data_IF_538896816698
#
_entry.id   IF_538896816698
#
_cell.length_a   1.000
_cell.length_b   1.000
_cell.length_c   1.000
_cell.angle_alpha   90.00
_cell.angle_beta   90.00
_cell.angle_gamma   90.00
#
_symmetry.space_group_name_H-M   'P 1'
#
loop_
_entity.id
_entity.type
_entity.pdbx_description
1 polymer ?
#
# COMPACT_ATOMS: atom_id res chain seq x y z
N UNK A 1 9.76 18.78 -13.59
CA UNK A 1 9.60 17.81 -12.03
C UNK A 1 7.91 18.44 -11.49
N UNK A 2 6.99 16.78 -11.63
CA UNK A 2 5.85 16.99 -10.97
C UNK A 2 6.09 17.47 -9.64
N UNK A 3 5.43 18.90 -9.07
CA UNK A 3 5.40 19.64 -7.84
C UNK A 3 4.66 18.18 -6.80
N UNK A 4 5.53 17.78 -5.85
CA UNK A 4 5.01 17.19 -4.78
C UNK A 4 3.64 17.40 -3.87
N UNK A 5 2.56 16.77 -3.84
CA UNK A 5 1.73 16.48 -3.44
C UNK A 5 1.24 16.10 -2.09
N UNK A 6 2.06 17.33 -1.15
CA UNK A 6 1.80 16.63 0.32
C UNK A 6 0.30 16.02 1.07
N UNK A 7 -0.79 16.41 0.47
CA UNK A 7 -2.13 15.71 0.74
C UNK A 7 -2.06 13.96 0.55
N UNK A 8 -1.10 13.84 -0.40
CA UNK A 8 -1.14 12.28 -0.70
C UNK A 8 -0.54 11.61 0.14
N UNK A 9 0.65 12.39 0.55
CA UNK A 9 2.00 12.06 1.35
C UNK A 9 1.29 11.95 2.88
N UNK A 10 0.27 12.70 3.29
CA UNK A 10 -0.68 12.57 4.75
C UNK A 10 -1.44 11.72 4.33
N UNK A 11 -2.39 11.25 3.20
CA UNK A 11 -3.21 9.92 3.32
C UNK A 11 -2.16 8.76 3.34
N UNK A 12 -1.12 8.86 2.59
CA UNK A 12 -0.01 8.07 2.55
C UNK A 12 0.55 7.20 4.17
N UNK A 13 0.42 8.46 5.49
CA UNK A 13 0.88 8.23 6.71
C UNK A 13 -0.54 7.57 7.28
N UNK A 14 -1.26 8.44 6.74
CA UNK A 14 -2.49 7.82 7.61
C UNK A 14 -3.08 6.32 7.72
N UNK A 15 -2.94 5.74 6.30
CA UNK A 15 -3.30 4.22 5.70
C UNK A 15 -2.09 3.13 6.12
N UNK A 16 -0.98 4.08 5.89
CA UNK A 16 -0.08 3.08 6.48
C UNK A 16 0.20 2.81 7.79
N UNK A 17 -0.25 3.47 8.89
CA UNK A 17 -1.01 3.23 10.26
C UNK A 17 -1.48 2.42 10.85
N UNK A 18 -2.79 2.86 10.10
CA UNK A 18 -4.18 1.64 9.60
C UNK A 18 -3.50 0.23 9.46
N UNK A 19 -3.00 0.33 8.54
CA UNK A 19 -2.28 -0.88 8.04
C UNK A 19 -1.61 -1.73 9.04
N UNK A 20 -0.51 -1.28 9.68
CA UNK A 20 0.24 -1.42 10.61
C UNK A 20 -0.67 -1.92 11.91
N UNK A 21 -1.64 -1.13 12.74
CA UNK A 21 -2.39 -1.14 13.29
C UNK A 21 -3.15 -2.37 12.99
N UNK A 22 -4.29 -2.51 12.05
CA UNK A 22 -4.46 -4.31 11.87
C UNK A 22 -3.87 -5.23 11.44
N UNK A 23 -2.61 -5.03 11.12
CA UNK A 23 -1.60 -6.34 11.01
C UNK A 23 -0.56 -6.60 12.42
N UNK A 24 -1.58 -6.13 13.82
CA UNK A 24 -1.36 -6.49 14.89
C UNK A 24 -2.34 -7.61 15.01
N UNK A 25 -1.97 -9.09 15.28
CA UNK A 25 -2.59 -10.35 15.35
C UNK A 25 -3.66 -10.01 16.71
N UNK A 26 -3.31 -9.53 18.18
CA UNK A 26 -3.89 -9.27 19.06
C UNK A 26 -5.07 -7.76 18.47
N UNK A 27 -5.00 -7.24 18.05
CA UNK A 27 -5.39 -6.08 17.32
C UNK A 27 -6.54 -6.25 16.75
N UNK A 28 -6.47 -6.97 15.61
CA UNK A 28 -7.13 -7.64 14.33
C UNK A 28 -8.41 -8.38 15.11
N UNK A 29 -7.64 -9.61 15.71
CA UNK A 29 -8.38 -10.42 16.58
C UNK A 29 -9.40 -10.03 17.55
N UNK A 30 -9.04 -8.90 18.51
CA UNK A 30 -10.00 -8.58 19.28
C UNK A 30 -11.06 -7.43 18.31
N UNK A 31 -10.77 -7.03 17.33
CA UNK A 31 -11.56 -6.03 16.87
C UNK A 31 -11.98 -6.45 15.25
N UNK A 32 -12.69 -7.32 15.05
CA UNK A 32 -12.47 -8.30 13.47
C UNK A 32 -13.42 -7.08 12.58
N UNK A 33 -14.59 -6.45 13.06
CA UNK A 33 -15.50 -5.82 12.38
C UNK A 33 -14.72 -4.42 12.21
N UNK A 34 -13.59 -3.37 12.86
CA UNK A 34 -12.46 -2.45 12.59
C UNK A 34 -11.93 -3.11 11.28
N UNK A 35 -11.48 -3.98 12.02
CA UNK A 35 -10.24 -4.77 10.99
C UNK A 35 -10.81 -4.64 8.97
N UNK A 36 -12.24 -5.38 9.02
CA UNK A 36 -12.98 -5.80 8.20
C UNK A 36 -12.99 -4.03 7.04
N UNK A 37 -13.31 -3.34 8.18
CA UNK A 37 -13.65 -1.62 7.94
C UNK A 37 -12.24 -1.25 6.86
N UNK A 38 -11.19 -1.31 7.62
CA UNK A 38 -9.73 -0.48 7.68
C UNK A 38 -9.44 -1.39 6.17
N UNK A 39 -9.50 -2.98 6.11
CA UNK A 39 -8.90 -3.51 5.20
C UNK A 39 -10.10 -3.11 3.49
N UNK A 40 -11.33 -2.66 3.44
CA UNK A 40 -11.83 -2.06 2.38
C UNK A 40 -11.07 -1.59 1.94
N UNK A 41 -10.44 -0.42 2.60
CA UNK A 41 -9.57 0.88 1.83
C UNK A 41 -8.50 1.04 1.94
N UNK A 42 -7.41 0.65 2.86
CA UNK A 42 -6.15 1.34 3.39
C UNK A 42 -5.10 1.16 1.94
N UNK A 43 -5.04 -0.88 1.57
CA UNK A 43 -4.38 -0.51 0.62
C UNK A 43 -5.36 -0.61 -0.79
N UNK A 44 -6.46 -0.01 -0.58
CA UNK A 44 -7.07 0.01 -2.47
C UNK A 44 -6.75 1.36 -2.38
N UNK A 45 -6.67 2.44 -1.78
CA UNK A 45 -6.11 3.81 -1.34
C UNK A 45 -4.70 4.29 -2.02
N UNK A 46 -3.46 3.29 -1.45
CA UNK A 46 -2.40 2.91 -1.70
C UNK A 46 -2.50 2.87 -3.60
N UNK A 47 -3.41 1.60 -4.39
CA UNK A 47 -3.41 1.33 -5.77
C UNK A 47 -4.08 2.49 -6.39
N UNK A 48 -4.83 3.06 -5.70
CA UNK A 48 -5.33 4.71 -6.33
C UNK A 48 -3.83 5.69 -6.10
N UNK A 49 -3.37 6.01 -5.23
CA UNK A 49 -2.57 6.62 -5.34
C UNK A 49 -1.01 6.19 -6.14
N UNK A 50 -0.83 5.11 -6.10
CA UNK A 50 0.31 4.44 -6.88
C UNK A 50 0.00 4.39 -8.68
N UNK A 51 -1.80 4.67 -9.23
CA UNK A 51 -2.17 4.94 -10.31
C UNK A 51 -1.78 6.31 -10.71
N UNK A 52 -2.63 7.24 -10.25
CA UNK A 52 -2.32 8.85 -9.73
C UNK A 52 -0.85 9.36 -10.35
N UNK A 53 0.25 8.97 -8.99
CA UNK A 53 1.57 9.15 -9.40
C UNK A 53 2.22 8.30 -10.71
N UNK A 54 1.73 7.29 -11.22
CA UNK A 54 2.20 6.65 -12.12
C UNK A 54 2.55 7.47 -13.03
N UNK A 55 4.01 8.02 -13.47
CA UNK A 55 4.56 8.64 -14.87
C UNK A 55 5.09 7.65 -15.77
N UNK A 56 4.30 7.38 -16.88
CA UNK A 56 4.91 6.68 -17.87
C UNK A 56 5.13 7.25 -19.40
N UNK A 57 5.78 8.65 -19.13
CA UNK A 57 6.37 9.37 -20.29
C UNK A 57 7.61 9.65 -19.95
N UNK A 58 8.74 8.06 -20.04
CA UNK A 58 9.87 7.84 -19.95
C UNK A 58 9.93 6.83 -20.73
N UNK A 59 11.59 7.40 -21.08
CA UNK A 59 12.59 6.13 -21.98
C UNK A 59 12.34 4.59 -21.42
N UNK A 60 12.90 3.95 -22.24
CA UNK A 60 12.32 2.43 -21.86
C UNK A 60 13.51 2.02 -20.79
N UNK A 61 15.00 2.84 -20.99
CA UNK A 61 15.67 2.30 -19.73
C UNK A 61 15.79 3.24 -18.39
N UNK A 62 15.01 4.13 -17.88
CA UNK A 62 14.40 4.86 -17.16
C UNK A 62 13.28 4.03 -16.45
N UNK A 63 12.76 3.62 -17.63
CA UNK A 63 11.53 2.70 -16.71
C UNK A 63 12.19 1.33 -16.21
N UNK A 64 12.91 0.45 -17.00
CA UNK A 64 13.82 -0.63 -16.73
C UNK A 64 14.15 -0.34 -15.22
N UNK A 65 14.80 0.57 -15.13
CA UNK A 65 15.58 1.37 -13.94
C UNK A 65 14.36 1.41 -13.23
N UNK A 66 13.36 1.69 -12.69
CA UNK A 66 12.38 1.97 -12.17
C UNK A 66 11.90 0.37 -11.71
N UNK A 67 11.48 -0.17 -12.69
CA UNK A 67 11.02 -2.07 -12.05
C UNK A 67 12.30 -2.52 -11.88
N UNK A 68 13.40 -2.41 -12.07
CA UNK A 68 14.52 -2.96 -11.00
C UNK A 68 14.60 -2.73 -9.65
N UNK A 69 14.40 -1.18 -9.66
CA UNK A 69 14.34 -1.14 -7.46
C UNK A 69 13.12 -1.29 -7.23
N UNK A 70 11.86 -1.36 -7.79
CA UNK A 70 10.54 -1.90 -7.03
C UNK A 70 10.60 -3.46 -7.42
N UNK A 71 11.48 -4.42 -7.85
CA UNK A 71 11.43 -5.58 -8.17
C UNK A 71 12.27 -6.31 -7.40
N UNK A 72 13.42 -5.55 -7.08
CA UNK A 72 14.93 -6.48 -6.30
C UNK A 72 14.45 -6.55 -4.82
N UNK A 73 13.49 -5.10 -4.12
CA UNK A 73 13.55 -5.30 -2.56
C UNK A 73 12.03 -6.35 -2.77
N UNK A 74 11.30 -6.21 -3.40
CA UNK A 74 9.90 -7.35 -3.36
C UNK A 74 10.72 -8.54 -3.60
N UNK A 75 12.01 -8.59 -4.52
CA UNK A 75 12.60 -10.17 -4.55
C UNK A 75 12.51 -10.82 -3.38
N UNK A 76 13.62 -9.92 -2.39
CA UNK A 76 14.50 -10.39 -1.64
C UNK A 76 13.46 -10.74 -0.09
N UNK A 77 12.42 -9.45 -0.18
CA UNK A 77 11.60 -10.06 0.94
C UNK A 77 10.73 -10.99 0.59
N UNK A 78 10.23 -11.40 -0.59
CA UNK A 78 8.61 -12.31 -0.79
C UNK A 78 10.18 -13.67 -0.88
N UNK A 79 11.15 -13.86 -1.51
CA UNK A 79 11.58 -15.21 -1.08
C UNK A 79 11.86 -15.31 0.33
N UNK A 80 12.69 -14.09 1.39
CA UNK A 80 12.49 -14.29 2.85
C UNK A 80 11.02 -14.70 3.24
N UNK A 81 10.33 -14.35 2.74
CA UNK A 81 8.78 -14.71 3.63
C UNK A 81 8.53 -16.22 2.90
N UNK A 82 8.93 -16.68 1.91
CA UNK A 82 8.60 -18.26 0.92
C UNK A 82 9.26 -18.87 1.88
N UNK A 83 10.59 -18.48 2.01
CA UNK A 83 11.45 -19.58 2.41
C UNK A 83 10.50 -20.01 4.30
N UNK A 84 10.46 -18.62 4.90
CA UNK A 84 10.02 -18.43 6.28
C UNK A 84 8.61 -19.45 6.32
N UNK A 85 7.75 -18.97 5.30
CA UNK A 85 6.48 -20.04 5.01
C UNK A 85 7.31 -21.44 5.33
N UNK A 86 7.94 -22.00 4.61
CA UNK A 86 8.38 -23.94 4.38
C UNK A 86 8.49 -23.82 5.94
N UNK A 87 9.50 -23.18 6.80
CA UNK A 87 9.98 -23.65 7.94
C UNK A 87 9.17 -23.58 8.78
N UNK A 88 8.28 -22.04 9.16
CA UNK A 88 7.56 -22.05 10.27
C UNK A 88 5.85 -22.16 10.10
N UNK A 89 5.31 -22.99 11.07
CA UNK A 89 3.66 -23.14 11.16
C UNK A 89 3.07 -21.85 11.45
N UNK A 90 3.37 -20.67 9.99
CA UNK A 90 2.39 -19.68 9.31
C UNK A 90 0.90 -20.38 8.85
N UNK A 91 -0.01 -19.17 8.65
CA UNK A 91 -1.40 -19.29 7.97
C UNK A 91 -1.06 -20.17 6.47
N UNK A 92 0.01 -19.30 5.96
CA UNK A 92 0.24 -20.19 4.44
C UNK A 92 1.27 -20.83 4.26
N UNK A 93 1.55 -21.56 5.55
CA UNK A 93 2.70 -22.64 4.98
C UNK A 93 2.48 -23.56 4.05
N UNK A 94 3.89 -23.99 3.69
CA UNK A 94 4.53 -24.55 2.62
C UNK A 94 4.93 -25.86 2.92
N UNK A 95 3.56 -26.78 2.62
CA UNK A 95 4.76 -28.49 2.98
C UNK A 95 6.11 -28.98 2.24
N UNK A 96 6.02 -28.31 0.98
CA UNK A 96 7.05 -28.80 0.03
C UNK A 96 7.40 -27.63 -0.48
N UNK A 97 8.78 -27.69 -0.49
CA UNK A 97 9.66 -25.93 -0.86
C UNK A 97 10.18 -26.53 -2.34
N UNK A 98 9.63 -26.73 -3.45
CA UNK A 98 10.87 -26.72 -4.70
C UNK A 98 10.88 -25.82 -5.45
N UNK A 99 11.68 -25.58 -6.31
CA UNK A 99 12.16 -24.41 -7.19
C UNK A 99 11.05 -24.27 -7.82
N UNK A 100 9.84 -24.50 -8.33
CA UNK A 100 8.75 -24.65 -9.20
C UNK A 100 7.66 -23.56 -7.90
N UNK A 101 7.42 -24.15 -6.91
CA UNK A 101 6.87 -23.68 -6.01
C UNK A 101 7.29 -22.42 -5.52
N UNK A 102 8.28 -22.15 -5.30
CA UNK A 102 9.69 -21.21 -5.06
C UNK A 102 8.97 -19.79 -6.74
N UNK A 103 9.49 -20.46 -7.49
CA UNK A 103 9.59 -19.54 -8.67
C UNK A 103 7.60 -18.46 -8.76
N UNK A 104 6.70 -19.97 -8.78
CA UNK A 104 5.48 -19.55 -8.72
C UNK A 104 5.15 -18.30 -7.36
N UNK A 105 5.76 -18.32 -6.54
CA UNK A 105 5.42 -17.59 -5.29
C UNK A 105 6.17 -16.20 -5.47
N UNK A 106 6.90 -16.62 -6.21
CA UNK A 106 7.96 -15.18 -6.77
C UNK A 106 7.20 -14.18 -7.52
N UNK A 107 7.12 -14.93 -8.77
CA UNK A 107 6.34 -14.01 -9.86
C UNK A 107 4.67 -14.16 -10.31
N UNK A 108 3.98 -14.93 -9.96
CA UNK A 108 3.08 -15.15 -10.14
C UNK A 108 1.84 -15.20 -8.86
N UNK A 109 1.76 -16.04 -7.64
CA UNK A 109 0.83 -15.78 -6.68
C UNK A 109 1.85 -15.59 -5.41
N UNK A 110 2.16 -14.30 -4.97
CA UNK A 110 2.75 -13.70 -4.28
C UNK A 110 2.35 -14.30 -2.74
N UNK A 111 2.87 -14.75 -1.77
CA UNK A 111 2.44 -15.02 -0.19
C UNK A 111 2.28 -13.64 0.66
N UNK A 112 1.86 -13.61 1.36
CA UNK A 112 1.53 -12.74 2.61
C UNK A 112 1.59 -11.25 2.14
N UNK A 113 2.63 -10.69 2.37
CA UNK A 113 2.33 -8.75 2.80
C UNK A 113 2.69 -7.73 1.63
N UNK A 114 3.51 -8.54 0.72
CA UNK A 114 4.22 -8.12 -0.68
C UNK A 114 3.74 -8.40 -1.56
N UNK A 115 2.31 -8.57 -1.85
CA UNK A 115 1.69 -8.52 -3.21
C UNK A 115 0.98 -7.62 -3.77
N UNK A 116 1.37 -6.41 -3.02
CA UNK A 116 1.02 -5.29 -3.23
C UNK A 116 2.32 -4.44 -4.14
N UNK A 117 3.27 -4.62 -3.72
CA UNK A 117 4.47 -4.58 -4.52
C UNK A 117 4.54 -5.50 -5.79
N UNK A 118 4.28 -6.61 -6.34
CA UNK A 118 3.93 -7.25 -6.78
C UNK A 118 3.13 -6.95 -8.01
N UNK A 119 1.87 -6.75 -7.98
CA UNK A 119 0.30 -5.96 -8.17
C UNK A 119 0.99 -4.67 -8.85
N UNK A 120 1.31 -3.46 -7.89
CA UNK A 120 2.30 -2.58 -8.66
C UNK A 120 3.27 -2.50 -9.63
N UNK A 121 3.99 -3.87 -9.71
CA UNK A 121 4.91 -3.86 -10.53
C UNK A 121 4.05 -4.18 -12.06
N UNK A 122 3.39 -5.71 -12.16
CA UNK A 122 2.70 -5.65 -13.26
C UNK A 122 1.46 -4.54 -13.96
N UNK A 123 0.76 -3.94 -12.86
CA UNK A 123 -0.07 -2.52 -13.19
C UNK A 123 1.07 -1.62 -13.85
N UNK A 124 2.27 -1.55 -13.48
CA UNK A 124 3.17 -0.30 -13.91
C UNK A 124 4.07 -1.15 -15.25
N UNK A 125 4.34 -2.55 -15.52
CA UNK A 125 4.43 -2.96 -16.97
C UNK A 125 2.95 -3.01 -18.15
N UNK A 126 2.55 -3.19 -17.60
CA UNK A 126 0.60 -3.23 -18.58
C UNK A 126 0.90 -1.75 -18.69
N UNK A 127 0.46 -0.67 -17.85
CA UNK A 127 0.44 0.45 -18.26
C UNK A 127 1.72 1.23 -18.84
N UNK A 128 2.50 1.03 -18.67
CA UNK A 128 3.96 1.63 -19.58
C UNK A 128 3.35 0.87 -21.08
N UNK A 129 3.53 -0.47 -21.49
CA UNK A 129 3.46 -0.67 -22.70
C UNK A 129 2.36 -0.22 -23.32
N UNK A 130 1.05 -0.02 -22.52
CA UNK A 130 -0.26 0.99 -22.93
C UNK A 130 -0.15 2.00 -23.66
N UNK A 131 0.86 3.08 -22.59
CA UNK A 131 1.26 4.22 -22.98
C UNK A 131 1.92 4.63 -24.10
N UNK A 132 2.86 3.31 -24.34
CA UNK A 132 4.02 3.18 -25.40
C UNK A 132 3.52 3.32 -26.64
N UNK A 133 2.68 2.11 -26.78
CA UNK A 133 1.62 1.91 -28.26
C UNK A 133 0.34 2.90 -28.14
N UNK A 134 -0.41 3.14 -27.78
CA UNK A 134 -1.58 3.86 -27.75
C UNK A 134 -1.48 5.45 -27.23
N UNK A 135 -0.19 6.41 -27.02
CA UNK A 135 -0.20 7.43 -26.52
C UNK A 135 -1.09 8.14 -26.63
N UNK A 136 -1.57 8.10 -28.17
CA UNK A 136 -2.69 9.43 -28.90
C UNK A 136 -4.16 9.14 -28.83
N UNK A 137 -4.68 8.18 -27.41
CA UNK A 137 -5.66 7.66 -27.67
C UNK A 137 -6.36 8.85 -27.23
N UNK A 138 -8.18 8.95 -27.39
CA UNK A 138 -8.54 9.40 -26.47
C UNK A 138 -8.56 9.57 -25.05
N UNK A 139 -8.97 10.22 -24.05
CA UNK A 139 -8.89 9.69 -22.07
C UNK A 139 -9.60 8.33 -22.27
N UNK A 140 -10.87 8.26 -22.60
CA UNK A 140 -12.15 6.91 -22.37
C UNK A 140 -11.40 5.82 -23.48
N UNK A 141 -11.05 5.98 -24.57
CA UNK A 141 -10.58 4.78 -25.65
C UNK A 141 -8.93 4.40 -24.94
N UNK A 142 -8.00 5.33 -24.03
CA UNK A 142 -6.94 5.34 -23.75
C UNK A 142 -7.37 3.68 -22.18
N UNK A 143 -8.14 4.56 -21.23
CA UNK A 143 -8.34 4.08 -20.31
C UNK A 143 -9.11 2.35 -20.14
N UNK A 144 -9.98 2.99 -21.64
CA UNK A 144 -11.13 1.46 -21.81
C UNK A 144 -9.69 -0.08 -22.20
N UNK A 145 -8.89 0.54 -22.86
CA UNK A 145 -7.90 -0.31 -23.58
C UNK A 145 -7.14 -0.88 -22.56
N UNK A 146 -6.24 0.11 -21.34
CA UNK A 146 -6.09 -0.19 -20.37
C UNK A 146 -6.95 -1.23 -19.08
N UNK A 147 -8.22 -1.01 -19.14
CA UNK A 147 -8.89 -1.96 -18.24
C UNK A 147 -9.03 -3.06 -19.06
N UNK A 148 -8.95 -3.25 -20.25
CA UNK A 148 -9.14 -4.88 -20.80
C UNK A 148 -7.62 -5.28 -20.83
N UNK A 149 -6.34 -5.01 -20.88
CA UNK A 149 -5.37 -5.15 -20.83
C UNK A 149 -4.93 -5.87 -19.21
N UNK A 150 -5.88 -4.96 -18.18
CA UNK A 150 -5.76 -5.32 -16.85
C UNK A 150 -6.75 -6.58 -16.71
N UNK A 151 -7.87 -6.29 -16.57
CA UNK A 151 -8.77 -7.46 -17.05
C UNK A 151 -8.09 -8.56 -17.54
N UNK A 152 -8.05 -8.45 -18.79
CA UNK A 152 -6.93 -9.79 -18.90
C UNK A 152 -6.08 -10.72 -18.29
N UNK A 153 -4.66 -10.12 -17.54
CA UNK A 153 -4.15 -9.98 -16.43
C UNK A 153 -4.52 -10.93 -15.43
N UNK A 154 -5.36 -10.02 -15.03
CA UNK A 154 -6.38 -10.20 -13.10
C UNK A 154 -7.52 -11.14 -13.75
N UNK A 155 -7.89 -11.65 -14.77
CA UNK A 155 -9.04 -12.50 -14.90
C UNK A 155 -8.77 -13.78 -15.82
N UNK A 156 -8.16 -13.75 -16.53
CA UNK A 156 -7.63 -14.78 -17.39
C UNK A 156 -6.40 -15.16 -17.69
N UNK A 157 -4.99 -14.19 -16.54
CA UNK A 157 -3.73 -14.64 -16.54
C UNK A 157 -4.02 -15.23 -15.06
N UNK A 158 -4.76 -14.67 -14.22
CA UNK A 158 -4.75 -15.06 -12.88
C UNK A 158 -3.79 -14.17 -11.80
N UNK A 159 -2.65 -13.73 -12.85
CA UNK A 159 -1.58 -12.82 -11.82
C UNK A 159 -1.74 -12.39 -10.64
N UNK A 160 -2.59 -11.40 -10.87
CA UNK A 160 -2.75 -10.32 -9.61
C UNK A 160 -4.77 -10.12 -9.53
N UNK A 161 -5.53 -9.86 -8.41
CA UNK A 161 -6.58 -9.64 -7.74
C UNK A 161 -7.04 -8.21 -9.06
N UNK A 162 -8.39 -8.60 -9.61
CA UNK A 162 -9.40 -7.98 -10.81
C UNK A 162 -9.78 -7.01 -9.58
N UNK A 163 -10.03 -6.51 -8.48
CA UNK A 163 -10.25 -5.71 -6.94
C UNK A 163 -8.97 -4.80 -7.27
N UNK A 164 -7.45 -5.36 -7.07
CA UNK A 164 -6.61 -4.29 -7.43
C UNK A 164 -6.40 -3.79 -8.64
N UNK A 165 -6.47 -4.21 -9.82
CA UNK A 165 -5.68 -3.58 -10.72
C UNK A 165 -7.19 -2.61 -10.61
N UNK A 166 -8.44 -2.63 -10.35
CA UNK A 166 -9.23 -1.42 -10.84
C UNK A 166 -9.17 -0.29 -9.98
N UNK A 167 -8.58 -0.50 -8.70
CA UNK A 167 -8.11 0.93 -7.85
C UNK A 167 -6.65 1.70 -8.70
N UNK A 168 -5.80 0.86 -9.30
CA UNK A 168 -5.07 1.15 -9.81
C UNK A 168 -5.56 2.36 -11.04
N UNK A 169 -6.14 1.57 -11.70
CA UNK A 169 -6.63 1.91 -13.08
C UNK A 169 -7.46 3.49 -12.72
N UNK A 170 -8.03 3.96 -11.75
CA UNK A 170 -9.05 4.71 -10.82
C UNK A 170 -7.71 5.63 -10.50
N UNK A 171 -6.74 5.50 -10.20
CA UNK A 171 -5.59 6.28 -9.90
C UNK A 171 -5.34 7.12 -11.14
N UNK A 172 -4.98 5.91 -12.21
CA UNK A 172 -4.79 6.61 -14.03
C UNK A 172 -5.62 7.33 -14.23
N UNK A 173 -6.65 6.98 -13.97
CA UNK A 173 -8.04 7.77 -15.11
C UNK A 173 -8.20 9.17 -14.11
N UNK A 174 -8.45 9.23 -12.72
CA UNK A 174 -7.57 10.56 -12.34
C UNK A 174 -6.72 11.57 -12.73
N UNK A 175 -5.39 11.02 -12.61
CA UNK A 175 -4.45 11.07 -13.01
C UNK A 175 -4.26 11.80 -14.90
N UNK A 176 -4.96 11.40 -15.88
CA UNK A 176 -5.19 11.50 -16.73
C UNK A 176 -6.14 12.72 -17.39
N UNK A 177 -7.26 12.74 -16.30
CA UNK A 177 -8.58 13.57 -16.35
C UNK A 177 -7.68 15.42 -16.23
N UNK A 178 -6.50 15.26 -15.91
CA UNK A 178 -5.73 16.79 -15.85
C UNK A 178 -6.38 17.47 -14.51
N UNK A 179 -7.18 17.21 -13.81
CA UNK A 179 -8.27 17.51 -12.52
C UNK A 179 -6.89 17.88 -11.57
N UNK A 180 -6.65 18.35 -10.73
CA UNK A 180 -6.16 18.00 -9.51
C UNK A 180 -6.26 17.05 -8.66
N UNK A 181 -5.66 16.39 -8.38
CA UNK A 181 -6.05 15.48 -6.67
C UNK A 181 -7.02 16.00 -6.07
N UNK A 182 -7.14 17.40 -5.39
CA UNK A 182 -7.89 17.49 -4.04
C UNK A 182 -8.61 17.81 -4.56
N UNK A 183 -9.31 18.31 -6.15
CA UNK A 183 -10.53 18.75 -6.49
C UNK A 183 -11.13 16.87 -7.31
N UNK A 184 -10.67 15.98 -7.22
CA UNK A 184 -11.13 15.18 -7.70
C UNK A 184 -11.61 14.35 -6.10
N UNK A 185 -10.57 14.07 -5.44
CA UNK A 185 -10.84 13.63 -3.50
C UNK A 185 -11.30 15.38 -2.99
N UNK A 186 -12.26 15.63 -2.84
CA UNK A 186 -12.53 16.88 -2.03
C UNK A 186 -12.31 16.54 -0.85
N UNK A 187 -11.81 17.55 -0.03
CA UNK A 187 -12.08 17.27 1.27
C UNK A 187 -13.45 17.87 1.77
N UNK A 188 -13.98 16.79 2.81
CA UNK A 188 -15.53 16.89 3.36
C UNK A 188 -15.39 16.61 4.13
N UNK A 189 -15.83 16.85 5.29
CA UNK A 189 -16.46 16.27 6.67
C UNK A 189 -17.36 15.36 6.91
N UNK A 190 -18.52 15.89 6.01
CA UNK A 190 -19.60 15.28 5.47
C UNK A 190 -19.29 13.60 4.82
N UNK A 191 -17.85 13.86 4.43
CA UNK A 191 -18.48 12.62 3.80
C UNK A 191 -18.19 11.32 5.02
N UNK A 192 -17.85 11.68 6.26
CA UNK A 192 -17.97 10.30 7.39
C UNK A 192 -19.82 10.15 7.86
N UNK A 193 -20.69 10.93 7.62
CA UNK A 193 -21.93 10.71 7.25
C UNK A 193 -22.50 9.19 6.73
N UNK A 194 -22.51 9.48 5.64
CA UNK A 194 -22.65 8.09 4.51
C UNK A 194 -21.62 6.87 4.96
N UNK A 195 -20.40 7.69 4.88
CA UNK A 195 -19.49 6.15 5.24
C UNK A 195 -19.31 5.44 7.02
N UNK A 196 -19.83 6.54 8.06
CA UNK A 196 -20.84 5.56 9.29
C UNK A 196 -22.43 4.84 8.90
N UNK A 197 -23.44 5.53 8.01
CA UNK A 197 -24.25 4.45 7.20
C UNK A 197 -24.10 3.03 6.39
N UNK A 198 -22.98 3.20 5.66
CA UNK A 198 -22.14 2.41 5.37
C UNK A 198 -21.89 0.88 6.64
N UNK A 199 -20.88 1.48 7.15
CA UNK A 199 -21.00 0.91 8.35
C UNK A 199 -21.79 0.19 9.35
N UNK A 200 -22.69 0.70 9.50
CA UNK A 200 -23.85 0.67 10.25
C UNK A 200 -24.91 -0.39 9.02
N UNK A 201 -25.54 0.13 8.31
CA UNK A 201 -26.64 -0.07 7.81
C UNK A 201 -26.29 -1.50 6.52
N UNK A 202 -25.03 -1.32 6.25
CA UNK A 202 -24.20 -2.59 5.42
C UNK A 202 -23.24 -2.86 5.67
N UNK A 203 -22.79 -3.87 6.38
CA UNK A 203 -21.85 -4.57 7.29
C UNK A 203 -21.13 -5.62 6.19
N UNK A 204 -21.76 -6.01 5.62
CA UNK A 204 -21.73 -7.35 4.27
C UNK A 204 -20.91 -6.61 3.55
N UNK A 205 -21.24 -5.15 3.18
CA UNK A 205 -20.65 -4.55 2.08
C UNK A 205 -19.55 -3.88 2.36
N UNK A 206 -18.89 -4.07 3.57
CA UNK A 206 -17.40 -4.00 3.63
C UNK A 206 -16.29 -4.76 3.06
N UNK A 207 -16.62 -4.62 1.89
CA UNK A 207 -15.31 -5.42 0.61
C UNK A 207 -15.10 -4.76 0.32
N UNK A 208 -13.55 -4.62 -0.02
CA UNK A 208 -12.69 -4.09 -1.39
C UNK A 208 -13.21 -4.21 -2.79
N UNK A 209 -13.77 -5.59 -3.40
CA UNK A 209 -14.09 -5.99 -4.17
C UNK A 209 -15.96 -5.29 -4.44
N UNK A 210 -16.10 -4.31 -3.76
CA UNK A 210 -17.63 -4.33 -3.99
C UNK A 210 -17.84 -2.88 -4.63
N UNK A 211 -18.88 -2.42 -5.28
CA UNK A 211 -18.99 -1.04 -5.45
C UNK A 211 -18.73 0.00 -3.99
N UNK A 212 -19.28 -0.52 -2.69
CA UNK A 212 -19.23 -0.05 -2.19
C UNK A 212 -18.39 0.09 -1.50
N UNK A 213 -17.12 -0.97 -1.24
CA UNK A 213 -15.34 -0.59 -1.13
C UNK A 213 -15.28 0.45 -1.96
N UNK A 214 -15.26 0.55 -3.26
CA UNK A 214 -14.70 2.11 -4.04
C UNK A 214 -15.67 3.55 -3.38
N UNK A 215 -16.64 3.39 -3.14
CA UNK A 215 -17.40 4.78 -2.26
C UNK A 215 -16.85 4.44 -0.88
N UNK A 216 -16.63 3.99 -0.05
CA UNK A 216 -16.16 4.24 1.08
C UNK A 216 -14.24 4.30 1.02
N UNK A 217 -12.85 3.78 -0.13
CA UNK A 217 -12.01 4.37 0.07
C UNK A 217 -12.09 5.67 -0.71
N UNK A 218 -13.26 6.11 -1.32
CA UNK A 218 -12.84 7.89 -1.55
C UNK A 218 -13.53 8.76 -0.56
N UNK A 219 -14.85 8.15 0.43
CA UNK A 219 -15.23 8.95 1.54
C UNK A 219 -14.36 9.13 2.32
N UNK A 220 -13.99 8.07 2.99
CA UNK A 220 -12.24 8.14 4.07
C UNK A 220 -10.99 8.86 3.70
N UNK A 221 -10.77 8.91 1.98
CA UNK A 221 -9.86 9.65 1.85
C UNK A 221 -10.19 11.52 1.68
N UNK A 222 -11.46 11.39 1.51
CA UNK A 222 -12.25 12.71 1.29
C UNK A 222 -12.40 13.61 2.87
N UNK A 223 -12.96 12.81 3.47
CA UNK A 223 -12.75 13.11 5.49
C UNK A 223 -11.13 12.99 5.82
N UNK A 224 -10.45 12.05 5.60
CA UNK A 224 -8.78 11.89 6.03
C UNK A 224 -8.18 14.11 5.63
N UNK A 225 -8.20 14.12 4.28
CA UNK A 225 -8.04 15.51 3.63
C UNK A 225 -8.76 16.80 4.20
N UNK A 226 -10.07 16.55 4.46
CA UNK A 226 -10.61 17.43 5.42
C UNK A 226 -9.99 17.81 7.14
N UNK A 227 -9.37 16.83 7.68
CA UNK A 227 -8.48 16.79 8.52
C UNK A 227 -7.10 17.54 8.90
N UNK A 228 -6.68 17.38 7.19
CA UNK A 228 -5.21 17.59 7.32
C UNK A 228 -4.89 19.17 7.90
N UNK A 229 -5.66 20.14 7.13
CA UNK A 229 -5.63 21.71 7.50
C UNK A 229 -5.19 22.09 9.04
N UNK A 230 -6.08 21.28 9.72
CA UNK A 230 -6.29 21.50 11.46
C UNK A 230 -4.98 20.72 11.86
N UNK A 231 -4.40 19.99 11.66
CA UNK A 231 -2.92 19.21 12.15
C UNK A 231 -1.75 20.70 12.33
N UNK A 232 -1.78 20.23 13.42
CA UNK A 232 -0.03 21.01 14.27
C UNK A 232 0.44 21.24 13.35
N UNK A 233 1.85 22.09 12.98
CA UNK A 233 2.75 22.23 12.26
C UNK A 233 3.79 20.94 12.63
N UNK A 234 4.31 20.32 13.77
CA UNK A 234 4.21 19.56 14.36
C UNK A 234 3.95 17.98 13.66
N UNK A 235 2.82 17.89 14.00
CA UNK A 235 2.09 16.48 13.84
C UNK A 235 2.04 16.24 12.06
N UNK A 236 1.82 17.54 11.69
CA UNK A 236 2.05 17.57 9.96
C UNK A 236 3.63 17.08 9.03
N UNK A 237 4.41 17.80 10.23
CA UNK A 237 5.47 17.36 9.91
C UNK A 237 6.30 15.96 9.62
N UNK A 238 5.86 15.09 10.95
CA UNK A 238 5.61 13.91 11.37
C UNK A 238 4.99 12.87 10.41
N UNK A 239 3.54 13.65 10.08
CA UNK A 239 2.85 12.81 8.97
C UNK A 239 3.51 12.81 7.43
N UNK A 240 4.26 13.75 7.05
CA UNK A 240 4.78 13.67 5.82
C UNK A 240 5.61 12.77 5.93
N UNK A 241 6.38 12.83 6.98
CA UNK A 241 7.41 12.25 6.62
C UNK A 241 7.58 10.43 6.84
N UNK A 242 6.14 10.34 7.83
CA UNK A 242 6.18 8.82 7.45
C UNK A 242 5.21 8.50 6.26
N UNK A 243 4.48 9.36 5.76
CA UNK A 243 3.99 9.11 4.41
C UNK A 243 5.02 9.20 3.29
N UNK A 244 5.88 9.82 3.48
CA UNK A 244 7.33 9.71 2.06
C UNK A 244 8.19 8.66 2.35
N UNK A 245 7.91 7.88 3.42
CA UNK A 245 8.71 6.72 4.12
C UNK A 245 8.02 5.15 3.73
N UNK A 246 6.82 5.61 3.51
CA UNK A 246 5.87 4.15 3.26
C UNK A 246 6.98 3.01 3.54
N UNK A 247 7.44 2.96 1.82
CA UNK A 247 7.90 1.95 1.18
C UNK A 247 8.86 0.93 2.69
N UNK A 248 9.28 1.65 3.14
CA UNK A 248 10.57 1.45 4.69
C UNK A 248 9.52 0.31 5.34
N UNK A 249 8.42 0.85 5.40
CA UNK A 249 7.62 0.52 6.68
C UNK A 249 6.68 -0.84 5.84
N UNK A 250 6.26 -0.83 4.93
CA UNK A 250 5.56 -1.73 4.06
C UNK A 250 6.43 -2.96 3.76
N UNK A 251 8.12 -2.94 3.39
CA UNK A 251 8.78 -4.56 3.63
C UNK A 251 9.42 -4.62 4.82
N UNK A 252 9.29 -3.69 5.99
CA UNK A 252 10.08 -3.73 7.37
C UNK A 252 9.19 -4.29 8.63
N UNK A 253 7.49 -3.72 8.50
CA UNK A 253 6.81 -3.91 9.16
C UNK A 253 6.49 -5.25 9.75
N UNK A 254 6.40 -6.32 8.17
CA UNK A 254 6.00 -7.36 9.02
C UNK A 254 6.60 -8.51 10.30
N UNK A 255 7.84 -7.83 10.19
CA UNK A 255 9.19 -8.54 10.93
C UNK A 255 8.71 -8.34 12.48
N UNK A 256 8.54 -7.07 12.63
CA UNK A 256 8.30 -6.24 13.61
C UNK A 256 7.37 -6.83 14.43
N UNK A 257 5.98 -6.72 13.53
CA UNK A 257 4.34 -7.38 13.84
C UNK A 257 4.46 -8.36 14.25
N UNK A 258 5.38 -9.06 13.85
CA UNK A 258 5.57 -10.70 14.40
C UNK A 258 5.96 -10.68 16.17
N UNK A 259 7.33 -9.54 16.41
CA UNK A 259 7.63 -9.43 17.49
C UNK A 259 6.66 -9.19 18.62
N UNK A 260 5.53 -8.41 18.11
CA UNK A 260 4.72 -7.40 18.99
C UNK A 260 3.56 -8.71 19.61
N UNK A 261 3.53 -9.84 19.39
CA UNK A 261 2.53 -10.96 20.27
C UNK A 261 3.45 -11.58 21.22
N UNK A 262 4.98 -10.61 21.47
CA UNK A 262 5.07 -11.41 22.53
C UNK A 262 4.91 -10.24 23.79
N UNK A 263 4.64 -8.80 23.41
CA UNK A 263 4.09 -8.06 24.49
C UNK A 263 2.69 -8.15 24.96
N UNK A 264 1.91 -8.85 24.12
CA UNK A 264 0.85 -9.25 24.64
C UNK A 264 0.49 -9.17 25.97
N UNK A 265 1.44 -10.43 26.88
CA UNK A 265 1.03 -10.73 28.35
C UNK A 265 1.49 -9.15 29.14
N UNK A 266 2.43 -8.10 28.54
CA UNK A 266 2.57 -7.11 29.42
C UNK A 266 1.52 -6.04 29.53
N UNK A 267 0.61 -6.24 28.58
CA UNK A 267 -0.82 -5.52 28.40
C UNK A 267 -2.13 -5.80 28.66
N UNK A 268 -2.02 -7.27 29.30
CA UNK A 268 -3.32 -7.95 29.82
C UNK A 268 -4.13 -7.01 30.91
N UNK A 269 -3.20 -5.89 31.59
CA UNK A 269 -4.34 -5.33 32.20
C UNK A 269 -5.37 -3.98 31.50
N UNK A 270 -4.68 -3.86 30.01
CA UNK A 270 -5.57 -2.87 29.07
C UNK A 270 -6.57 -3.86 28.54
N UNK A 271 -8.09 -3.37 29.18
CA UNK A 271 -9.13 -4.22 28.27
C UNK A 271 -9.49 -3.35 26.83
N UNK A 272 -8.79 -2.40 26.77
CA UNK A 272 -9.39 -1.61 25.28
C UNK A 272 -8.04 -1.66 24.25
N UNK A 273 -6.84 -2.30 24.83
CA UNK A 273 -5.96 -2.42 23.58
C UNK A 273 -5.37 -1.45 23.39
N UNK A 274 -5.80 -0.28 23.74
CA UNK A 274 -5.38 0.95 23.29
C UNK A 274 -4.06 1.52 23.28
N UNK A 275 -3.61 1.04 24.82
CA UNK A 275 -2.26 1.39 25.36
C UNK A 275 -1.17 0.44 24.11
N UNK A 276 -1.27 -1.08 24.21
CA UNK A 276 -0.95 -2.13 23.50
C UNK A 276 -0.95 -1.38 22.30
N UNK A 277 -1.72 -0.97 21.28
CA UNK A 277 -1.96 -0.25 19.80
C UNK A 277 -0.95 0.55 19.57
N UNK A 278 -0.79 1.40 20.73
CA UNK A 278 0.04 2.83 20.61
C UNK A 278 1.47 2.02 20.53
N UNK A 279 2.19 1.73 21.79
CA UNK A 279 3.01 1.18 22.22
C UNK A 279 3.84 -0.03 20.80
N UNK A 280 2.76 -0.72 20.02
CA UNK A 280 3.04 -1.79 19.11
C UNK A 280 3.69 -0.86 17.75
N UNK A 281 2.73 0.10 17.52
CA UNK A 281 2.47 0.88 16.58
C UNK A 281 4.15 1.60 16.28
N UNK A 282 4.05 2.49 17.67
CA UNK A 282 5.40 2.89 17.58
C UNK A 282 6.69 1.79 17.66
N UNK A 283 6.98 0.89 18.25
CA UNK A 283 7.76 0.08 18.34
C UNK A 283 7.90 -0.44 16.60
N UNK A 284 6.76 -0.34 15.90
CA UNK A 284 7.22 -1.35 14.62
C UNK A 284 7.33 -0.33 13.73
N UNK A 285 7.21 0.95 13.67
CA UNK A 285 7.30 2.05 13.03
C UNK A 285 8.98 2.64 13.66
N UNK A 286 9.35 2.68 14.74
CA UNK A 286 10.93 2.44 15.37
C UNK A 286 11.81 1.58 14.61
N UNK A 287 11.70 0.64 14.83
CA UNK A 287 12.18 -0.68 14.38
C UNK A 287 12.36 -0.42 12.83
N UNK A 288 11.29 -0.25 11.89
CA UNK A 288 11.17 -0.31 10.44
C UNK A 288 12.31 1.24 9.71
N UNK A 289 12.44 2.26 11.09
CA UNK A 289 13.20 3.34 10.43
C UNK A 289 15.12 3.09 11.48
N UNK A 290 15.17 1.88 12.22
CA UNK A 290 16.18 1.65 12.41
C UNK A 290 16.95 1.04 11.39
N UNK A 291 16.12 -0.52 10.76
CA UNK A 291 16.59 -0.86 10.13
C UNK A 291 17.42 -0.14 8.68
N UNK A 292 16.32 0.54 8.23
CA UNK A 292 16.29 2.04 7.21
C UNK A 292 17.83 2.77 7.52
N UNK A 293 18.26 3.29 8.66
CA UNK A 293 19.19 3.84 9.12
C UNK A 293 20.33 2.95 9.01
N UNK A 294 20.29 1.70 9.53
CA UNK A 294 21.45 0.70 9.32
C UNK A 294 21.96 0.64 7.92
N UNK A 295 20.49 0.13 7.27
CA UNK A 295 21.02 0.15 5.95
C UNK A 295 21.77 0.71 4.65
N UNK A 296 20.99 2.63 5.55
CA UNK A 296 21.62 3.60 4.80
C UNK A 296 22.85 3.95 5.20
N UNK A 297 23.69 3.55 6.52
CA UNK A 297 24.73 3.64 6.95
C UNK A 297 26.06 2.50 6.17
N UNK A 298 25.61 1.27 6.16
CA UNK A 298 26.16 0.15 5.67
C UNK A 298 26.56 0.18 3.83
N UNK A 299 25.18 1.11 3.43
CA UNK A 299 25.60 1.39 1.79
C UNK A 299 24.93 0.36 1.31
N UNK A 300 24.20 -0.42 1.92
CA UNK A 300 23.17 -1.79 1.85
C UNK A 300 22.00 -1.23 0.75
N UNK A 301 21.58 -0.17 1.05
CA UNK A 301 20.16 0.81 0.83
C UNK A 301 20.78 1.09 -0.98
N UNK A 302 21.64 1.35 -1.19
CA UNK A 302 22.38 1.36 -2.64
C UNK A 302 21.87 -0.08 -3.79
N UNK A 303 22.22 -1.35 -3.34
CA UNK A 303 22.08 -2.17 -3.91
C UNK A 303 20.52 -3.01 -3.52
N UNK A 304 19.93 -2.64 -2.74
CA UNK A 304 18.61 -2.95 -2.42
C UNK A 304 17.58 -2.09 -3.06
N UNK A 305 17.37 -0.83 -2.89
CA UNK A 305 16.38 -0.06 -3.73
C UNK A 305 17.10 1.47 -5.18
N UNK A 306 18.38 0.80 -5.13
CA UNK A 306 19.41 1.91 -5.90
C UNK A 306 19.65 2.98 -5.85
N UNK A 307 19.10 3.90 -4.47
CA UNK A 307 19.15 4.81 -4.12
C UNK A 307 20.37 4.89 -2.90
N UNK A 308 21.06 6.06 -2.67
CA UNK A 308 22.42 6.42 -1.56
C UNK A 308 21.76 6.45 -0.17
N UNK A 309 20.39 6.68 -0.09
CA UNK A 309 19.94 6.99 1.07
C UNK A 309 18.68 6.34 0.89
N UNK A 310 18.09 5.57 1.68
CA UNK A 310 16.08 4.78 1.60
C UNK A 310 15.51 5.94 2.54
N UNK A 311 15.99 6.41 3.37
CA UNK A 311 15.01 7.19 4.47
C UNK A 311 15.28 8.86 3.66
N UNK A 312 14.36 9.57 3.49
CA UNK A 312 13.94 10.55 2.53
C UNK A 312 13.28 10.95 4.22
N UNK A 313 14.59 12.42 3.63
CA UNK A 313 14.00 13.26 4.96
C UNK A 313 13.49 14.65 4.38
N UNK A 314 12.27 15.41 4.74
CA UNK A 314 11.53 16.34 4.72
C UNK A 314 12.90 17.44 4.04
N UNK A 315 12.91 18.08 3.30
CA UNK A 315 14.06 19.40 3.10
C UNK A 315 13.03 20.44 4.03
N UNK A 316 13.68 20.95 4.75
CA UNK A 316 13.44 22.26 5.82
C UNK A 316 12.77 23.52 4.90
#
# INVERSE_FOLDING_TARGET
MDKRIYQIDFLKCVFIILMVMFHLVYVGDKFPYAKQVVYTFHMSAFLVFSGYLANMDKGILRFAKQIKWLFVPYAVMESGYVVMASILPIREHIDNLTLVVFLDKLFLHPLGPYWYLHTLIVCYLVYYFVNKLCSRLSLVSFVCLLGVCLFTVSRLLHIVSFDNVMYFLAGVLARRSLVGFTSIFRPSWQAVIPFTLFCVLSPDGMDRSTLQGFVITYLVMSFSLAVYPFLSSRVRRIALFIGENTLSILLFSPIFTIITKSFVPFFAFDPTAVLFTVVSVAFVLGGCYVVVVVMDRLGISRWFCGKKRLLSVPQR
#
